data_IF_347049101994
#
_entry.id   IF_347049101994
#
_cell.length_a   1.000
_cell.length_b   1.000
_cell.length_c   1.000
_cell.angle_alpha   90.00
_cell.angle_beta   90.00
_cell.angle_gamma   90.00
#
_symmetry.space_group_name_H-M   'P 1'
#
loop_
_entity.id
_entity.type
_entity.pdbx_description
1 polymer ?
#
# COMPACT_ATOMS: atom_id res chain seq x y z
N UNK A 1 16.15 17.86 5.67
CA UNK A 1 16.99 16.26 4.96
C UNK A 1 16.29 15.51 5.01
N UNK A 2 15.57 15.15 3.76
CA UNK A 2 14.80 13.72 3.47
C UNK A 2 15.10 12.71 4.61
N UNK A 3 13.86 12.03 4.83
CA UNK A 3 14.50 11.02 5.34
C UNK A 3 14.60 9.53 4.44
N UNK A 4 16.17 8.98 4.93
CA UNK A 4 16.29 7.94 3.97
C UNK A 4 16.62 6.33 4.02
N UNK A 5 15.20 6.26 4.82
CA UNK A 5 14.69 4.92 5.34
C UNK A 5 14.44 4.25 3.97
N UNK A 6 14.59 2.88 3.95
CA UNK A 6 13.98 1.94 2.66
C UNK A 6 12.92 1.80 3.16
N UNK A 7 11.70 1.84 2.00
CA UNK A 7 10.25 2.01 2.07
C UNK A 7 10.08 0.45 1.10
N UNK A 8 9.40 -0.46 1.23
CA UNK A 8 8.70 -1.55 0.05
C UNK A 8 7.46 -1.81 0.77
N UNK A 9 6.68 -2.51 -0.26
CA UNK A 9 5.38 -2.72 -0.28
C UNK A 9 5.66 -4.63 -0.74
N UNK A 10 4.17 -4.90 0.30
CA UNK A 10 4.32 -6.43 -0.10
C UNK A 10 2.65 -6.59 1.08
N UNK A 11 2.36 -8.01 0.24
CA UNK A 11 1.01 -8.54 1.08
C UNK A 11 0.98 -9.19 2.28
N UNK A 12 0.12 -9.06 2.88
CA UNK A 12 0.27 -9.74 4.28
C UNK A 12 0.18 -11.07 4.20
N UNK A 13 0.32 -11.93 4.68
CA UNK A 13 0.35 -13.65 4.64
C UNK A 13 -0.54 -14.04 5.85
N UNK A 14 0.34 -13.71 6.81
CA UNK A 14 -0.33 -13.99 8.39
C UNK A 14 0.02 -12.90 9.10
N UNK A 15 -1.01 -13.25 10.52
CA UNK A 15 -1.54 -12.33 11.88
C UNK A 15 -1.53 -13.06 12.71
N UNK A 16 -0.78 -14.34 12.75
CA UNK A 16 -0.82 -15.41 13.84
C UNK A 16 -0.52 -14.77 14.78
N UNK A 17 0.73 -13.41 15.07
CA UNK A 17 2.14 -13.42 16.11
C UNK A 17 1.07 -11.51 16.63
N UNK A 18 1.64 -11.82 18.01
CA UNK A 18 1.10 -10.42 18.66
C UNK A 18 2.27 -9.20 18.23
N UNK A 19 1.43 -8.06 18.01
CA UNK A 19 1.94 -7.22 17.24
C UNK A 19 2.85 -7.24 16.06
N UNK A 20 2.75 -8.01 15.67
CA UNK A 20 3.65 -9.28 14.39
C UNK A 20 3.02 -9.67 13.13
N UNK A 21 3.30 -8.69 12.07
CA UNK A 21 2.81 -9.19 10.81
C UNK A 21 3.71 -9.60 10.09
N UNK A 22 3.89 -11.24 8.61
CA UNK A 22 4.29 -11.67 8.27
C UNK A 22 4.11 -11.12 6.82
N UNK A 23 4.89 -10.49 5.89
CA UNK A 23 4.58 -9.43 4.53
C UNK A 23 5.00 -10.49 3.81
N UNK A 24 4.31 -10.77 3.18
CA UNK A 24 5.46 -11.49 1.46
C UNK A 24 5.93 -10.35 0.82
N UNK A 25 7.49 -10.13 0.57
CA UNK A 25 7.80 -9.03 -0.58
C UNK A 25 8.49 -9.43 -1.97
N UNK A 26 7.42 -9.56 -3.09
CA UNK A 26 8.07 -9.79 -4.02
C UNK A 26 9.16 -8.47 -4.77
N UNK A 27 10.44 -9.34 -5.62
CA UNK A 27 11.59 -8.77 -6.17
C UNK A 27 11.56 -9.63 -7.30
N UNK A 28 11.37 -8.24 -8.37
CA UNK A 28 11.34 -8.83 -9.75
C UNK A 28 12.88 -8.60 -10.27
N UNK A 29 14.05 -9.57 -10.96
CA UNK A 29 14.77 -9.45 -11.36
C UNK A 29 15.05 -10.60 -12.69
N UNK A 30 16.02 -10.06 -13.39
CA UNK A 30 16.16 -10.55 -14.73
C UNK A 30 17.00 -11.42 -14.58
N UNK A 31 17.06 -13.00 -14.97
CA UNK A 31 18.03 -14.02 -14.89
C UNK A 31 19.14 -13.73 -15.62
N UNK A 32 20.28 -13.59 -15.60
CA UNK A 32 21.56 -12.76 -15.88
C UNK A 32 21.50 -13.49 -17.19
N UNK A 33 21.73 -14.94 -17.37
CA UNK A 33 21.96 -15.72 -18.57
C UNK A 33 20.75 -16.13 -19.81
N UNK A 34 19.31 -16.17 -19.52
CA UNK A 34 18.42 -16.35 -19.81
C UNK A 34 17.63 -15.48 -20.18
N UNK A 35 18.26 -14.14 -19.41
CA UNK A 35 17.24 -12.83 -19.67
C UNK A 35 15.73 -12.79 -19.25
N UNK A 36 15.52 -13.56 -19.04
CA UNK A 36 13.87 -13.76 -18.45
C UNK A 36 13.68 -13.72 -17.15
N UNK A 37 12.19 -12.38 -16.90
CA UNK A 37 12.27 -12.42 -15.37
C UNK A 37 11.74 -13.31 -14.49
N UNK A 38 12.24 -13.18 -13.47
CA UNK A 38 12.25 -14.23 -12.36
C UNK A 38 11.80 -13.53 -10.99
N UNK A 39 9.93 -14.12 -10.75
CA UNK A 39 9.86 -12.96 -9.54
C UNK A 39 10.13 -14.01 -8.17
N UNK A 40 11.27 -13.60 -7.05
CA UNK A 40 11.43 -13.75 -5.97
C UNK A 40 10.92 -13.08 -5.10
N UNK A 41 10.07 -14.27 -3.62
CA UNK A 41 9.41 -14.08 -3.05
C UNK A 41 10.82 -14.05 -1.55
N UNK A 42 10.11 -12.82 -0.75
CA UNK A 42 10.55 -12.94 0.66
C UNK A 42 9.88 -12.84 1.54
N UNK A 43 10.17 -13.62 3.05
CA UNK A 43 9.00 -13.05 3.93
C UNK A 43 9.83 -12.47 4.65
N UNK A 44 9.09 -10.88 5.59
CA UNK A 44 9.92 -10.34 6.67
C UNK A 44 8.39 -9.90 7.70
N UNK A 45 9.30 -10.15 9.09
CA UNK A 45 8.21 -9.61 9.75
C UNK A 45 8.15 -7.86 10.10
N UNK A 46 7.02 -7.43 9.73
CA UNK A 46 6.60 -6.21 10.52
C UNK A 46 5.83 -5.80 11.65
N UNK A 47 6.48 -4.58 12.45
CA UNK A 47 5.72 -4.28 13.76
C UNK A 47 4.32 -3.44 13.57
N UNK A 48 3.75 -3.88 13.75
CA UNK A 48 1.82 -3.49 13.87
C UNK A 48 1.45 -3.16 15.40
N UNK A 49 1.19 -2.29 16.16
CA UNK A 49 1.27 -2.05 17.43
C UNK A 49 -0.24 -1.78 18.11
N UNK A 50 -1.49 -1.81 17.00
CA UNK A 50 -2.41 -2.05 17.24
C UNK A 50 -2.80 -3.71 16.73
N UNK A 51 -2.81 -4.35 16.05
CA UNK A 51 -2.82 -5.41 15.67
C UNK A 51 -3.92 -5.38 14.80
N UNK A 52 -4.24 -3.78 13.95
CA UNK A 52 -5.04 -4.09 13.35
C UNK A 52 -5.06 -4.25 11.55
N UNK A 53 -4.48 -5.04 11.28
CA UNK A 53 -3.74 -5.19 9.94
C UNK A 53 -4.41 -6.98 9.90
N UNK A 54 -5.46 -6.83 9.01
CA UNK A 54 -6.06 -8.09 8.22
C UNK A 54 -5.06 -8.94 7.44
N UNK A 55 -5.06 -10.14 7.24
CA UNK A 55 -4.70 -11.01 6.17
C UNK A 55 -5.21 -11.16 5.29
N UNK A 56 -3.96 -10.77 4.12
CA UNK A 56 -4.38 -10.71 2.30
C UNK A 56 -4.28 -8.70 2.01
N UNK A 57 -4.48 -7.71 3.10
CA UNK A 57 -3.62 -6.69 2.87
C UNK A 57 -2.60 -6.27 2.53
N UNK A 58 -2.59 -4.98 1.28
CA UNK A 58 -1.58 -4.86 1.26
C UNK A 58 -0.43 -3.58 1.73
N UNK A 59 0.02 -3.83 2.51
CA UNK A 59 1.14 -3.12 3.14
C UNK A 59 2.34 -2.11 2.81
N UNK A 60 2.95 -1.10 3.03
CA UNK A 60 3.99 -0.44 2.77
C UNK A 60 4.85 -0.48 4.31
N UNK A 61 5.68 -0.83 4.37
CA UNK A 61 6.70 -1.54 5.52
C UNK A 61 8.07 -0.48 5.25
N UNK A 62 8.59 -0.04 6.38
CA UNK A 62 9.78 0.70 6.70
C UNK A 62 10.43 0.42 7.49
N UNK A 63 12.01 0.40 6.57
CA UNK A 63 13.15 -0.39 7.88
C UNK A 63 12.96 0.59 9.06
N UNK A 64 13.35 -0.51 10.33
CA UNK A 64 12.88 0.13 12.01
C UNK A 64 14.82 0.08 12.47
N UNK A 65 14.91 0.41 13.89
CA UNK A 65 15.59 -1.03 14.38
C UNK A 65 15.18 -2.28 14.48
N UNK A 66 16.00 -3.02 15.18
CA UNK A 66 15.87 -4.21 15.42
C UNK A 66 15.05 -4.38 16.38
N UNK A 67 13.66 -4.82 16.90
CA UNK A 67 12.52 -4.84 17.64
C UNK A 67 12.61 -6.57 18.15
N UNK A 68 13.35 -7.03 17.37
CA UNK A 68 13.33 -8.78 17.89
C UNK A 68 14.62 -8.94 16.91
N UNK A 69 14.93 -10.41 16.95
CA UNK A 69 16.12 -11.30 16.22
C UNK A 69 16.05 -11.13 14.78
N UNK A 70 14.60 -10.95 14.47
CA UNK A 70 13.82 -11.42 13.00
C UNK A 70 13.51 -9.92 12.21
N UNK A 71 12.42 -8.99 13.62
CA UNK A 71 11.77 -8.22 12.96
C UNK A 71 12.52 -6.75 13.43
N UNK A 72 12.59 -6.27 11.95
CA UNK A 72 13.45 -5.18 11.68
C UNK A 72 12.68 -4.26 10.62
N UNK A 73 11.40 -4.29 10.57
CA UNK A 73 10.66 -3.54 9.94
C UNK A 73 9.10 -3.11 10.95
N UNK A 74 8.78 -2.21 10.49
CA UNK A 74 7.88 -1.43 10.96
C UNK A 74 6.66 -1.10 9.39
N UNK A 75 5.10 -1.31 9.81
CA UNK A 75 4.20 -1.07 8.96
C UNK A 75 4.28 0.58 9.65
N UNK A 76 4.25 1.24 7.94
CA UNK A 76 3.90 3.20 7.95
C UNK A 76 2.37 2.95 7.53
N UNK A 77 2.03 2.02 6.12
CA UNK A 77 0.46 2.29 5.58
C UNK A 77 -0.12 1.23 5.00
N UNK A 78 -1.36 1.19 5.34
CA UNK A 78 -2.16 -0.14 4.55
C UNK A 78 -2.51 0.57 3.25
N UNK A 79 -2.19 -0.04 2.18
CA UNK A 79 -2.53 0.70 0.88
C UNK A 79 -3.87 0.16 0.13
N UNK A 80 -4.15 -1.24 0.87
CA UNK A 80 -5.53 -2.15 0.24
C UNK A 80 -5.85 -3.03 1.52
N UNK A 81 -7.31 -3.07 1.81
CA UNK A 81 -7.74 -4.07 2.85
C UNK A 81 -8.29 -4.92 1.75
N UNK A 82 -7.94 -6.43 2.42
CA UNK A 82 -8.92 -6.91 1.71
C UNK A 82 -10.27 -6.78 1.61
N UNK A 83 -10.68 -7.19 0.12
CA UNK A 83 -12.69 -7.06 -0.51
C UNK A 83 -12.65 -5.67 -0.61
N UNK A 84 -12.07 -4.28 0.03
CA UNK A 84 -12.13 -3.00 -0.93
C UNK A 84 -11.81 -3.41 -2.27
N UNK A 85 -12.70 -3.27 -2.84
CA UNK A 85 -12.55 -2.73 -4.29
C UNK A 85 -11.80 -1.45 -4.29
N UNK A 86 -10.85 -0.98 -5.21
CA UNK A 86 -10.92 0.95 -4.89
C UNK A 86 -11.68 0.90 -5.95
N UNK A 87 -12.55 2.27 -5.26
CA UNK A 87 -13.42 2.96 -5.71
C UNK A 87 -12.36 4.38 -6.62
N UNK A 88 -11.94 4.11 -7.44
CA UNK A 88 -11.14 4.69 -8.57
C UNK A 88 -12.30 4.81 -9.56
N UNK A 89 -13.48 5.54 -9.68
CA UNK A 89 -14.16 5.82 -10.63
C UNK A 89 -15.03 6.94 -10.72
N UNK A 90 -15.23 8.43 -11.41
CA UNK A 90 -15.73 9.50 -10.99
C UNK A 90 -14.37 10.73 -10.71
N UNK A 91 -14.07 11.40 -11.38
CA UNK A 91 -13.85 11.67 -12.63
C UNK A 91 -15.35 12.67 -12.95
N UNK A 92 -15.83 13.07 -12.15
CA UNK A 92 -17.22 14.14 -12.40
C UNK A 92 -17.07 15.35 -11.05
N UNK A 93 -16.47 16.10 -11.11
CA UNK A 93 -16.50 17.83 -10.72
C UNK A 93 -15.80 18.58 -11.70
N UNK A 94 -16.24 18.26 -12.87
CA UNK A 94 -16.44 19.13 -13.98
C UNK A 94 -17.38 20.37 -13.82
N UNK A 95 -17.44 20.93 -12.76
CA UNK A 95 -17.69 22.43 -12.53
C UNK A 95 -17.37 23.76 -13.39
N UNK A 96 -18.04 23.45 -14.52
CA UNK A 96 -18.14 24.33 -15.74
C UNK A 96 -19.65 24.63 -16.30
N UNK A 97 -20.01 25.49 -16.28
CA UNK A 97 -21.52 26.17 -17.47
C UNK A 97 -22.86 25.50 -16.86
N UNK A 98 -23.48 26.10 -15.46
CA UNK A 98 -24.31 26.62 -15.57
C UNK A 98 -24.74 27.83 -16.40
N UNK A 99 -24.91 27.73 -17.54
CA UNK A 99 -25.87 28.86 -18.19
C UNK A 99 -27.19 27.97 -18.01
N UNK A 100 -28.15 28.76 -17.48
CA UNK A 100 -29.98 28.71 -17.98
C UNK A 100 -30.21 30.21 -17.03
N UNK A 101 -31.07 30.65 -17.42
CA UNK A 101 -31.88 31.53 -16.83
C UNK A 101 -31.42 33.05 -16.45
N UNK A 102 -32.23 34.01 -16.36
CA UNK A 102 -33.70 34.33 -17.10
C UNK A 102 -33.76 35.23 -18.35
N UNK A 103 -34.14 34.81 -19.36
CA UNK A 103 -35.44 36.33 -20.09
C UNK A 103 -35.93 37.02 -19.12
N UNK A 104 -35.99 37.76 -19.10
CA UNK A 104 -37.00 39.44 -18.66
C UNK A 104 -37.08 40.33 -19.75
N UNK A 105 -37.94 39.97 -19.81
CA UNK A 105 -38.96 41.31 -21.07
C UNK A 105 -40.06 42.02 -19.82
N UNK A 106 -39.50 43.22 -19.93
CA UNK A 106 -40.41 44.43 -19.90
C UNK A 106 -40.04 45.89 -19.03
N UNK A 107 -40.04 46.79 -20.22
CA UNK A 107 -40.35 48.37 -20.17
C UNK A 107 -39.20 49.23 -20.05
#
# INVERSE_FOLDING_TARGET
MPNKRRRLVGRVVSDKMDKTVTVLLEKRSIHPIYKKYVVSTKKVHAHDESNSIEVGSVVRIVESKPLSKTKRWVVEEVLARPGEALVTDLADEVGLTGQEQGEEAAE
#
